data_IF_372217556484
#
_entry.id   IF_372217556484
#
_cell.length_a   1.000
_cell.length_b   1.000
_cell.length_c   1.000
_cell.angle_alpha   90.00
_cell.angle_beta   90.00
_cell.angle_gamma   90.00
#
_symmetry.space_group_name_H-M   'P 1'
#
loop_
_entity.id
_entity.type
_entity.pdbx_description
1 polymer ?
#
# COMPACT_ATOMS: atom_id res chain seq x y z
N UNK A 1 -30.40 -21.15 -0.29
CA UNK A 1 -29.24 -21.87 0.23
C UNK A 1 -27.82 -21.01 -0.37
N UNK A 2 -28.16 -20.29 -0.98
CA UNK A 2 -26.73 -19.01 -1.46
C UNK A 2 -25.97 -18.36 -0.36
N UNK A 3 -26.82 -18.49 0.41
CA UNK A 3 -26.46 -17.67 2.20
C UNK A 3 -25.45 -18.78 2.64
N UNK A 4 -26.07 -19.85 2.73
CA UNK A 4 -25.15 -20.81 3.04
C UNK A 4 -23.80 -21.41 3.01
N UNK A 5 -23.93 -21.46 1.41
CA UNK A 5 -22.95 -21.66 0.89
C UNK A 5 -21.99 -19.99 0.78
N UNK A 6 -22.13 -18.87 0.75
CA UNK A 6 -21.21 -17.99 1.02
C UNK A 6 -20.62 -17.97 2.72
N UNK A 7 -21.53 -18.37 3.76
CA UNK A 7 -20.67 -18.40 4.68
C UNK A 7 -19.80 -19.62 4.86
N UNK A 8 -19.86 -20.53 4.50
CA UNK A 8 -19.13 -22.22 4.26
C UNK A 8 -17.87 -21.19 3.11
N UNK A 9 -17.67 -20.72 2.62
CA UNK A 9 -16.79 -20.08 1.54
C UNK A 9 -15.69 -19.32 2.57
N UNK A 10 -16.33 -18.33 3.09
CA UNK A 10 -16.00 -17.32 4.55
C UNK A 10 -15.18 -18.05 5.54
N UNK A 11 -15.90 -19.03 6.16
CA UNK A 11 -15.06 -20.12 7.07
C UNK A 11 -13.69 -20.49 6.23
N UNK A 12 -13.95 -21.56 5.22
CA UNK A 12 -12.89 -21.50 4.27
C UNK A 12 -11.63 -20.59 4.50
N UNK A 13 -12.04 -19.72 3.70
CA UNK A 13 -11.30 -18.58 3.40
C UNK A 13 -10.27 -17.92 4.56
N UNK A 14 -11.16 -17.82 5.92
CA UNK A 14 -10.50 -17.76 6.98
C UNK A 14 -9.87 -18.66 7.71
N UNK A 15 -9.84 -20.01 7.64
CA UNK A 15 -9.35 -21.20 8.11
C UNK A 15 -7.39 -20.91 6.98
N UNK A 16 -7.82 -20.73 5.92
CA UNK A 16 -6.66 -20.35 4.98
C UNK A 16 -5.59 -19.10 5.24
N UNK A 17 -6.47 -18.18 5.92
CA UNK A 17 -5.70 -16.64 6.65
C UNK A 17 -4.96 -17.24 7.47
N UNK A 18 -5.44 -17.98 8.56
CA UNK A 18 -5.03 -18.57 9.98
C UNK A 18 -4.20 -19.56 9.06
N UNK A 19 -4.05 -20.39 8.31
CA UNK A 19 -3.03 -21.02 8.26
C UNK A 19 -2.02 -20.16 7.74
N UNK A 20 -1.82 -19.31 7.24
CA UNK A 20 -0.90 -18.16 6.32
C UNK A 20 -0.06 -17.37 7.82
N UNK A 21 -1.20 -16.88 8.46
CA UNK A 21 -0.58 -16.37 9.83
C UNK A 21 0.45 -16.80 10.67
N UNK A 22 0.28 -17.81 10.90
CA UNK A 22 1.04 -19.40 11.64
C UNK A 22 2.11 -19.76 11.19
N UNK A 23 2.06 -19.18 9.75
CA UNK A 23 3.61 -19.49 9.36
C UNK A 23 4.46 -18.27 9.01
N UNK A 24 3.74 -17.39 9.12
CA UNK A 24 4.27 -15.97 9.24
C UNK A 24 4.41 -15.34 11.15
N UNK A 25 3.94 -16.01 12.26
CA UNK A 25 4.14 -15.67 13.28
C UNK A 25 5.84 -15.32 13.40
N UNK A 26 5.34 -14.04 14.11
CA UNK A 26 6.73 -13.35 14.65
C UNK A 26 8.03 -13.01 13.60
N UNK A 27 7.39 -12.87 12.27
CA UNK A 27 7.94 -12.49 10.82
C UNK A 27 8.73 -10.88 11.32
N UNK A 28 9.70 -10.40 10.96
CA UNK A 28 10.59 -8.84 11.16
C UNK A 28 10.88 -8.44 10.32
N UNK A 29 11.03 -7.51 9.83
CA UNK A 29 11.62 -6.48 8.82
C UNK A 29 13.34 -6.20 9.38
N UNK A 30 14.20 -6.46 8.14
CA UNK A 30 15.82 -6.26 8.64
C UNK A 30 15.87 -5.13 7.81
N UNK A 31 14.92 -4.21 6.96
CA UNK A 31 15.99 -3.17 6.05
C UNK A 31 14.52 -1.94 7.04
N UNK A 32 14.22 -2.53 8.37
CA UNK A 32 13.37 -0.73 8.24
C UNK A 32 14.52 -0.52 9.60
N UNK A 33 14.68 1.16 9.47
CA UNK A 33 15.26 1.57 10.25
C UNK A 33 14.90 1.12 11.83
N UNK A 34 15.48 1.23 12.47
CA UNK A 34 15.31 0.88 13.77
C UNK A 34 14.88 2.26 14.66
N UNK A 35 13.59 2.78 14.53
CA UNK A 35 12.81 3.54 15.51
C UNK A 35 12.79 3.40 16.82
N UNK A 36 13.10 4.24 17.49
CA UNK A 36 13.41 4.06 19.01
C UNK A 36 12.06 3.59 19.71
N UNK A 37 10.60 3.85 18.77
CA UNK A 37 9.50 3.34 19.67
C UNK A 37 9.19 1.80 18.62
N UNK A 38 9.88 1.20 18.32
CA UNK A 38 10.15 -0.05 17.23
C UNK A 38 9.98 -1.19 18.71
N UNK A 39 8.48 -2.13 19.44
CA UNK A 39 9.24 -2.83 20.79
C UNK A 39 10.26 -3.71 19.33
N UNK A 40 11.27 -4.48 20.42
CA UNK A 40 12.32 -5.63 20.23
C UNK A 40 11.18 -6.71 19.40
N UNK A 41 10.85 -6.97 18.73
CA UNK A 41 9.92 -8.31 18.16
C UNK A 41 10.83 -9.59 18.76
N UNK A 42 10.04 -10.66 19.15
CA UNK A 42 10.68 -11.72 19.57
C UNK A 42 11.62 -11.84 18.98
N UNK A 43 12.34 -12.43 19.85
CA UNK A 43 14.19 -13.56 19.58
C UNK A 43 13.18 -15.05 18.47
N UNK A 44 13.45 -15.11 17.41
CA UNK A 44 13.25 -15.93 16.73
C UNK A 44 12.34 -16.43 15.61
N UNK A 45 11.69 -15.27 15.24
CA UNK A 45 10.84 -14.99 13.64
C UNK A 45 11.69 -14.92 12.41
N UNK A 46 11.46 -14.88 11.56
CA UNK A 46 11.50 -15.01 9.93
C UNK A 46 11.94 -13.69 8.92
N UNK A 47 13.35 -13.68 9.16
CA UNK A 47 14.31 -12.03 8.57
C UNK A 47 13.27 -12.09 7.43
N UNK A 48 12.76 -10.98 7.00
CA UNK A 48 12.56 -10.41 5.75
C UNK A 48 12.80 -8.97 5.42
N UNK A 49 12.59 -8.73 4.09
CA UNK A 49 12.74 -7.34 3.78
C UNK A 49 11.43 -6.99 3.48
N UNK A 50 10.75 -5.58 3.41
CA UNK A 50 9.47 -5.02 3.47
C UNK A 50 9.00 -5.16 2.00
N UNK A 51 9.74 -5.09 1.27
CA UNK A 51 9.33 -5.26 -0.41
C UNK A 51 9.15 -6.74 -0.87
N UNK A 52 10.03 -7.68 -0.19
CA UNK A 52 9.58 -9.21 -0.23
C UNK A 52 8.45 -9.14 0.86
N UNK A 53 7.85 -9.20 1.66
CA UNK A 53 6.72 -9.43 2.07
C UNK A 53 5.73 -8.84 1.61
N UNK A 54 5.65 -7.35 1.23
CA UNK A 54 4.36 -7.06 0.14
C UNK A 54 4.52 -7.81 -0.90
N UNK A 55 5.82 -8.46 -1.83
CA UNK A 55 5.44 -9.50 -2.79
C UNK A 55 4.46 -10.66 -2.31
N UNK A 56 4.87 -11.07 -1.26
CA UNK A 56 4.56 -12.42 -1.01
C UNK A 56 2.66 -12.34 -0.68
N UNK A 57 2.29 -10.81 0.31
CA UNK A 57 0.80 -10.57 0.19
C UNK A 57 -0.18 -10.83 -0.81
N UNK A 58 0.84 -10.20 -1.66
CA UNK A 58 0.20 -9.57 -3.10
C UNK A 58 -0.04 -11.03 -3.64
N UNK A 59 0.87 -11.81 -3.43
CA UNK A 59 1.10 -13.25 -4.66
C UNK A 59 -0.55 -14.04 -3.71
N UNK A 60 -0.65 -14.02 -2.50
CA UNK A 60 -1.39 -14.94 -1.51
C UNK A 60 -2.86 -14.25 -1.43
N UNK A 61 -3.22 -13.19 -2.04
CA UNK A 61 -4.21 -12.12 -2.35
C UNK A 61 -4.44 -11.56 -1.17
N UNK A 62 -3.58 -11.38 0.15
CA UNK A 62 -3.78 -10.34 0.78
C UNK A 62 -3.33 -8.68 1.21
N UNK A 63 -2.83 -8.63 -0.05
CA UNK A 63 -2.56 -7.06 -0.59
C UNK A 63 -3.13 -6.89 -2.21
N UNK A 64 -3.56 -5.79 -2.23
CA UNK A 64 -3.39 -5.19 -3.82
C UNK A 64 -4.58 -6.01 -4.32
N UNK A 65 -5.67 -6.64 -3.85
CA UNK A 65 -6.84 -7.70 -4.26
C UNK A 65 -7.06 -7.73 -5.69
N UNK A 66 -8.00 -6.37 -5.65
CA UNK A 66 -8.57 -5.44 -6.81
C UNK A 66 -7.72 -4.90 -7.94
N UNK A 67 -6.55 -4.79 -7.44
CA UNK A 67 -5.50 -4.51 -8.86
C UNK A 67 -5.25 -5.07 -9.70
N UNK A 68 -5.08 -5.20 -11.02
CA UNK A 68 -5.01 -5.90 -11.90
C UNK A 68 -3.66 -6.46 -12.26
N UNK A 69 -3.23 -7.87 -12.16
CA UNK A 69 -1.91 -8.14 -12.52
C UNK A 69 -1.11 -7.20 -13.54
N UNK A 70 -1.62 -7.16 -14.45
CA UNK A 70 -0.81 -6.24 -15.48
C UNK A 70 0.29 -5.42 -14.95
N UNK A 71 -0.27 -4.64 -13.80
CA UNK A 71 0.28 -3.69 -13.07
C UNK A 71 0.59 -4.09 -11.88
N UNK A 72 1.06 -5.61 -11.60
CA UNK A 72 1.65 -6.04 -10.27
C UNK A 72 0.95 -6.25 -9.24
N UNK A 73 -0.59 -6.20 -9.23
CA UNK A 73 -1.64 -6.61 -8.10
C UNK A 73 -1.92 -7.94 -8.59
N UNK A 74 -2.56 -8.64 -7.39
CA UNK A 74 -3.29 -9.62 -7.58
C UNK A 74 -4.09 -10.52 -8.19
N UNK A 75 -4.95 -9.11 -8.73
CA UNK A 75 -6.10 -9.40 -9.83
C UNK A 75 -7.13 -10.27 -9.80
N UNK A 76 -7.79 -10.14 -8.77
CA UNK A 76 -9.21 -10.69 -8.06
C UNK A 76 -10.34 -9.88 -8.12
N UNK A 77 -11.37 -9.49 -7.51
CA UNK A 77 -12.48 -8.49 -7.22
C UNK A 77 -12.13 -8.26 -5.53
N UNK A 78 -12.57 -7.32 -5.17
CA UNK A 78 -12.73 -6.37 -4.59
C UNK A 78 -14.05 -6.77 -3.58
N UNK A 79 -13.48 -7.35 -2.22
CA UNK A 79 -14.24 -8.37 -1.24
C UNK A 79 -14.43 -7.62 -0.08
N UNK A 80 -14.86 -6.65 0.88
CA UNK A 80 -14.77 -6.20 2.17
C UNK A 80 -15.00 -6.91 3.11
N UNK A 81 -15.82 -8.07 3.09
CA UNK A 81 -15.73 -9.47 3.79
C UNK A 81 -13.97 -10.06 3.86
N UNK A 82 -14.08 -10.34 2.59
CA UNK A 82 -12.39 -11.11 2.88
C UNK A 82 -11.10 -10.45 3.40
N UNK A 83 -10.90 -8.78 2.98
CA UNK A 83 -10.48 -7.67 3.28
C UNK A 83 -10.29 -7.91 5.17
N UNK A 84 -11.93 -7.43 5.59
CA UNK A 84 -11.80 -7.66 7.07
C UNK A 84 -11.44 -8.84 7.70
N UNK A 85 -11.77 -9.87 6.99
CA UNK A 85 -10.50 -11.43 7.83
C UNK A 85 -9.64 -11.30 7.52
N UNK A 86 -9.01 -10.65 6.70
CA UNK A 86 -7.63 -10.55 6.58
C UNK A 86 -6.95 -9.85 7.46
N UNK A 87 -7.61 -8.50 7.52
CA UNK A 87 -6.78 -7.47 8.58
C UNK A 87 -7.07 -8.06 10.28
N UNK A 88 -8.32 -8.66 10.46
CA UNK A 88 -8.85 -9.15 11.58
C UNK A 88 -7.84 -10.46 11.79
N UNK A 89 -7.69 -11.32 10.92
CA UNK A 89 -6.65 -12.48 11.04
C UNK A 89 -4.95 -11.93 11.60
N UNK A 90 -4.89 -10.59 10.74
CA UNK A 90 -3.15 -10.40 10.78
C UNK A 90 -2.62 -9.47 12.14
N UNK A 91 -3.75 -9.38 12.46
CA UNK A 91 -3.90 -8.31 14.04
C UNK A 91 -3.73 -9.53 15.23
N UNK A 92 -4.58 -10.39 15.27
CA UNK A 92 -4.72 -11.47 15.84
C UNK A 92 -3.78 -12.22 16.33
N UNK A 93 -2.67 -12.60 15.13
CA UNK A 93 -1.84 -13.31 15.04
C UNK A 93 -0.56 -12.21 15.51
N UNK A 94 -0.37 -11.11 15.61
CA UNK A 94 0.82 -10.58 15.25
C UNK A 94 1.52 -10.34 14.11
N UNK A 95 0.82 -10.71 12.83
CA UNK A 95 1.42 -10.91 11.74
C UNK A 95 1.22 -9.09 10.88
N UNK A 96 2.69 -8.76 10.28
CA UNK A 96 2.46 -7.36 9.59
C UNK A 96 1.28 -6.92 8.46
N UNK A 97 0.89 -6.24 8.83
CA UNK A 97 0.01 -5.59 7.77
C UNK A 97 0.63 -5.11 6.47
N UNK A 98 0.38 -5.27 5.34
CA UNK A 98 1.10 -4.39 4.21
C UNK A 98 1.21 -2.98 4.41
N UNK A 99 2.28 -2.47 3.44
CA UNK A 99 2.76 -1.15 3.72
C UNK A 99 1.24 -0.17 3.36
N UNK A 100 0.81 0.76 3.87
CA UNK A 100 -0.32 1.85 3.09
C UNK A 100 0.49 2.96 2.74
N UNK A 101 0.21 4.64 3.23
CA UNK A 101 0.31 5.61 2.68
C UNK A 101 0.40 6.10 1.44
N UNK A 102 0.52 6.97 0.95
CA UNK A 102 0.03 8.36 0.31
C UNK A 102 -0.04 7.68 -1.45
N UNK A 103 1.24 6.74 -1.50
CA UNK A 103 1.52 6.43 -3.09
C UNK A 103 -0.10 4.82 -3.34
N UNK A 104 0.20 3.91 -2.28
CA UNK A 104 -0.49 2.92 -1.76
C UNK A 104 -1.92 3.78 -1.90
N UNK A 105 -2.16 4.88 -1.23
CA UNK A 105 -3.57 4.84 -0.81
C UNK A 105 -4.27 5.82 -1.61
N UNK A 106 -3.49 6.98 -2.46
CA UNK A 106 -4.45 7.78 -3.20
C UNK A 106 -3.71 7.49 -4.40
N UNK A 107 -2.37 7.82 -4.93
CA UNK A 107 -1.67 7.52 -5.87
C UNK A 107 -2.15 6.50 -7.32
N UNK A 108 -1.62 5.16 -6.19
CA UNK A 108 -2.27 4.18 -7.16
C UNK A 108 -3.93 3.87 -7.90
N UNK A 109 -4.91 4.15 -6.76
CA UNK A 109 -6.13 4.57 -7.48
C UNK A 109 -6.60 5.65 -8.64
N UNK A 110 -5.92 6.58 -8.54
CA UNK A 110 -5.90 7.84 -8.89
C UNK A 110 -5.00 7.59 -10.47
N UNK A 111 -4.41 6.50 -10.13
CA UNK A 111 -3.42 6.05 -11.63
C UNK A 111 -4.26 5.06 -12.60
N UNK A 112 -4.90 4.15 -11.51
CA UNK A 112 -5.74 3.26 -12.51
C UNK A 112 -6.87 4.01 -12.66
N UNK A 113 -7.58 4.93 -12.47
CA UNK A 113 -8.27 5.82 -13.17
C UNK A 113 -8.46 6.51 -14.42
N UNK A 114 -6.91 7.50 -13.92
CA UNK A 114 -7.04 8.25 -14.98
C UNK A 114 -5.66 8.45 -15.36
N UNK A 115 -4.56 7.50 -14.97
CA UNK A 115 -3.25 7.39 -15.40
C UNK A 115 -3.61 6.84 -17.27
N UNK A 116 -1.77 7.24 -17.64
CA UNK A 116 -1.68 6.27 -19.14
C UNK A 116 -1.58 5.59 -18.57
N UNK A 117 -1.28 4.30 -19.83
CA UNK A 117 -1.15 2.91 -19.43
C UNK A 117 0.61 2.74 -19.19
N UNK A 118 1.33 3.35 -19.65
CA UNK A 118 2.61 3.97 -19.68
C UNK A 118 3.00 4.08 -17.87
N UNK A 119 2.48 5.27 -17.78
CA UNK A 119 2.25 5.43 -15.82
C UNK A 119 1.69 4.46 -15.15
N UNK A 120 1.05 3.93 -15.51
CA UNK A 120 0.13 2.50 -14.52
C UNK A 120 1.29 1.71 -14.42
N UNK A 121 2.09 1.31 -16.04
CA UNK A 121 3.06 0.45 -16.09
C UNK A 121 4.24 0.28 -14.67
N UNK A 122 4.45 1.77 -14.82
CA UNK A 122 6.13 2.40 -14.55
C UNK A 122 6.07 2.41 -13.01
N UNK A 123 5.03 3.22 -12.32
CA UNK A 123 4.75 3.09 -11.10
C UNK A 123 3.81 2.28 -10.18
N UNK A 124 2.57 1.72 -11.14
CA UNK A 124 2.22 0.92 -9.45
C UNK A 124 2.77 -0.12 -9.05
N UNK A 125 3.34 -1.14 -9.42
CA UNK A 125 3.96 -2.21 -9.36
C UNK A 125 4.87 -2.04 -8.31
N UNK A 126 5.92 -1.13 -8.72
CA UNK A 126 6.60 -0.05 -7.88
C UNK A 126 6.39 0.49 -6.64
N UNK A 127 5.59 1.08 -6.41
CA UNK A 127 4.76 1.69 -5.32
C UNK A 127 4.06 0.69 -4.26
N UNK A 128 3.09 -0.49 -4.83
CA UNK A 128 2.98 -1.81 -4.31
C UNK A 128 4.15 -2.01 -3.23
N UNK A 129 5.28 -2.62 -4.02
CA UNK A 129 6.44 -3.35 -3.61
C UNK A 129 7.43 -2.07 -2.30
N UNK A 130 6.89 -0.86 -2.33
CA UNK A 130 7.22 -0.35 -1.35
C UNK A 130 8.59 0.20 -2.16
N UNK A 131 9.31 0.24 -3.00
CA UNK A 131 10.49 0.57 -3.81
C UNK A 131 10.71 2.16 -4.12
N UNK A 132 8.90 2.45 -4.60
CA UNK A 132 9.03 3.79 -4.47
C UNK A 132 7.96 4.63 -3.42
N UNK A 133 8.87 5.32 -2.91
CA UNK A 133 7.74 5.97 -1.50
C UNK A 133 7.36 7.27 -2.23
N UNK A 134 6.47 7.73 -2.11
CA UNK A 134 5.57 8.91 -2.02
C UNK A 134 5.52 9.90 -1.32
N UNK A 135 5.45 11.61 -1.41
CA UNK A 135 4.75 12.36 -0.97
C UNK A 135 3.99 13.19 -1.34
N UNK A 136 3.02 14.12 -0.60
CA UNK A 136 1.89 14.79 -1.01
C UNK A 136 2.46 16.23 -0.76
N UNK A 137 2.40 17.11 -1.93
CA UNK A 137 2.35 18.32 -1.76
C UNK A 137 1.54 19.73 -2.48
N UNK A 138 0.86 19.66 -1.44
CA UNK A 138 -0.72 20.60 -1.61
C UNK A 138 -0.35 21.88 -0.99
N UNK A 139 -0.46 21.90 0.48
CA UNK A 139 -0.52 23.42 1.06
C UNK A 139 1.22 23.85 0.63
N UNK A 140 1.25 25.14 0.79
CA UNK A 140 1.79 26.51 0.99
C UNK A 140 1.82 27.09 1.95
N UNK A 141 2.58 28.03 2.06
CA UNK A 141 3.29 28.78 3.11
C UNK A 141 1.82 29.96 3.49
N UNK A 142 1.30 30.02 2.96
CA UNK A 142 0.31 31.26 2.72
C UNK A 142 -1.17 30.49 1.87
N UNK A 143 -1.15 29.44 1.70
CA UNK A 143 -2.36 28.54 1.44
C UNK A 143 -2.23 27.05 1.61
N UNK A 144 -3.54 27.19 2.67
CA UNK A 144 -4.03 25.70 3.06
C UNK A 144 -5.22 25.00 3.02
N UNK A 145 -6.04 25.53 3.62
CA UNK A 145 -7.58 25.12 3.60
C UNK A 145 -8.27 25.69 2.16
N UNK A 146 -7.43 27.31 1.90
CA UNK A 146 -8.07 28.36 0.95
C UNK A 146 -6.82 28.01 -0.50
N UNK A 147 -7.47 26.88 -1.08
CA UNK A 147 -6.47 26.08 -2.49
C UNK A 147 -6.68 27.29 -3.36
N UNK A 148 -7.73 27.63 -2.97
CA UNK A 148 -8.10 28.80 -4.42
C UNK A 148 -6.61 30.11 -4.45
N UNK A 149 -5.86 30.11 -3.34
CA UNK A 149 -4.34 30.64 -3.36
C UNK A 149 -3.50 30.41 -3.62
N UNK A 150 -3.01 29.12 -3.94
CA UNK A 150 -2.30 28.62 -4.17
C UNK A 150 -0.96 29.09 -5.36
N UNK A 151 0.16 29.48 -5.25
CA UNK A 151 0.72 29.85 -6.38
C UNK A 151 1.76 29.38 -6.75
N UNK A 152 1.57 28.11 -6.50
CA UNK A 152 3.06 26.90 -7.54
C UNK A 152 2.42 27.28 -8.72
N UNK A 153 3.38 27.04 -9.60
CA UNK A 153 3.19 27.05 -11.27
C UNK A 153 3.66 26.04 -11.97
N UNK A 154 3.60 25.08 -12.81
CA UNK A 154 4.34 24.08 -13.56
C UNK A 154 3.71 24.61 -15.07
N UNK A 155 4.80 24.99 -15.74
CA UNK A 155 4.97 25.26 -17.10
C UNK A 155 5.74 24.38 -18.15
N UNK A 156 4.99 23.95 -19.29
CA UNK A 156 5.78 23.08 -20.29
C UNK A 156 6.68 24.31 -21.22
N UNK A 157 8.01 23.72 -20.80
CA UNK A 157 8.53 24.45 -21.76
C UNK A 157 9.79 23.23 -22.48
N UNK A 158 10.13 23.08 -23.84
CA UNK A 158 10.41 22.20 -24.70
C UNK A 158 10.46 20.93 -23.97
N UNK A 159 8.93 20.40 -23.95
CA UNK A 159 8.81 19.02 -23.44
C UNK A 159 9.06 18.68 -21.90
N UNK A 160 9.40 19.77 -21.29
CA UNK A 160 9.93 19.60 -19.76
C UNK A 160 8.75 20.27 -19.00
N UNK A 161 8.54 19.99 -17.89
CA UNK A 161 7.82 20.50 -16.87
C UNK A 161 8.83 21.52 -15.94
N UNK A 162 8.44 22.55 -15.99
CA UNK A 162 9.23 23.61 -15.17
C UNK A 162 8.54 23.62 -14.08
N UNK A 163 8.72 23.55 -12.41
CA UNK A 163 7.87 23.71 -11.55
C UNK A 163 8.40 24.79 -10.80
N UNK A 164 7.67 26.30 -10.66
CA UNK A 164 8.00 27.17 -9.57
C UNK A 164 7.25 27.25 -8.79
N UNK A 165 8.16 27.14 -7.23
CA UNK A 165 6.86 27.48 -5.85
C UNK A 165 7.34 26.42 -4.84
N UNK A 166 6.66 26.83 -3.63
CA UNK A 166 7.09 26.21 -2.04
C UNK A 166 5.46 25.33 -2.05
N UNK A 167 6.06 23.82 -1.66
CA UNK A 167 5.12 23.23 -0.59
C UNK A 167 5.88 23.02 0.64
N UNK A 168 4.27 23.15 1.82
CA UNK A 168 4.68 22.63 2.86
C UNK A 168 3.70 21.48 3.58
N UNK A 169 4.62 20.60 4.75
CA UNK A 169 3.58 19.53 5.38
C UNK A 169 3.54 18.30 4.28
N UNK A 170 4.82 18.14 3.34
CA UNK A 170 5.15 17.20 3.20
C UNK A 170 5.38 16.35 3.41
N UNK A 171 4.58 15.52 4.20
CA UNK A 171 5.12 14.25 4.77
C UNK A 171 5.31 13.06 4.31
N UNK A 172 6.50 12.44 4.48
CA UNK A 172 7.49 11.74 3.79
C UNK A 172 8.60 11.70 2.69
N UNK A 173 8.65 13.15 2.46
CA UNK A 173 9.05 14.23 1.40
C UNK A 173 10.72 13.84 1.95
N UNK A 174 11.14 13.19 2.88
CA UNK A 174 12.93 12.80 3.64
C UNK A 174 13.66 12.14 2.75
#
# INVERSE_FOLDING_TARGET
>A
DRMRLLKSEMENFKKEVISFCKKWEGVHFVDEAKSPLTPITKVGGKKITRTKWQSILIREGYFARSIPKKYGGYGGESDVIKNRIIASEFSNHGVPSPMGGQGIDMLVPTLLELGTEEQKKQYIEKTLLGEIIWCQGYSEPNAGSDLASLQTKGELVDGNWVINGQKIWTSTAQ
#
